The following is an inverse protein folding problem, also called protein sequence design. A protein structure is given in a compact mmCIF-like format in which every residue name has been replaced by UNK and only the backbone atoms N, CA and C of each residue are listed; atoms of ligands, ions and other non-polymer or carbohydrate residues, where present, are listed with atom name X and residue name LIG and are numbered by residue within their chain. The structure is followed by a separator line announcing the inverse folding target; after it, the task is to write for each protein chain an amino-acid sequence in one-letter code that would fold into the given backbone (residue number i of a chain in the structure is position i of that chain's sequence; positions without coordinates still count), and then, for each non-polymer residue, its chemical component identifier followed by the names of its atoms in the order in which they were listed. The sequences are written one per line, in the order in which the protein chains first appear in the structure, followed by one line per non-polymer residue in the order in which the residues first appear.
data_IF_985624558269
#
_entry.id   IF_985624558269
#
_cell.length_a   1.000
_cell.length_b   1.000
_cell.length_c   1.000
_cell.angle_alpha   90.00
_cell.angle_beta   90.00
_cell.angle_gamma   90.00
#
_symmetry.space_group_name_H-M   'P 1'
#
loop_
_entity.id
_entity.type
_entity.pdbx_description
1 polymer ?
#
# COMPACT_ATOMS: atom_id res chain seq x y z
N UNK A 1 4.97 -7.48 -34.23
CA UNK A 1 4.72 -5.76 -34.01
C UNK A 1 3.78 -6.16 -33.56
N UNK A 2 3.62 -5.81 -31.77
CA UNK A 2 2.73 -6.47 -30.70
C UNK A 2 2.19 -4.61 -30.48
N UNK A 3 0.81 -4.55 -31.13
CA UNK A 3 0.19 -3.82 -30.68
C UNK A 3 0.04 -3.55 -29.22
N UNK A 4 0.81 -3.04 -28.27
CA UNK A 4 -0.19 -2.66 -26.86
C UNK A 4 -1.30 -2.17 -26.74
N UNK A 5 -2.43 -2.52 -26.44
CA UNK A 5 -3.52 -2.37 -26.13
C UNK A 5 -3.73 -1.37 -25.04
N UNK A 6 -3.40 -0.25 -25.04
CA UNK A 6 -3.51 0.97 -23.67
C UNK A 6 -4.96 1.17 -23.90
N UNK A 7 -5.63 0.64 -22.73
CA UNK A 7 -6.83 1.20 -22.76
C UNK A 7 -6.97 2.53 -22.05
N UNK A 8 -7.56 3.06 -23.00
CA UNK A 8 -7.62 4.87 -22.04
C UNK A 8 -8.59 4.74 -21.23
N UNK A 9 -8.06 4.68 -20.27
CA UNK A 9 -9.07 5.23 -18.69
C UNK A 9 -9.78 6.48 -18.76
N UNK A 10 -11.19 6.31 -19.44
CA UNK A 10 -11.83 7.71 -19.54
C UNK A 10 -11.73 8.67 -18.52
N UNK A 11 -11.74 10.03 -18.57
CA UNK A 11 -10.93 11.08 -17.78
C UNK A 11 -12.87 11.38 -16.69
N UNK A 12 -14.11 10.51 -17.38
CA UNK A 12 -15.16 10.40 -16.85
C UNK A 12 -14.77 8.55 -15.51
N UNK A 13 -14.24 7.83 -15.92
CA UNK A 13 -14.42 6.88 -14.57
C UNK A 13 -13.05 7.30 -13.79
N UNK A 14 -12.31 8.29 -13.78
CA UNK A 14 -11.46 8.77 -13.09
C UNK A 14 -12.18 9.72 -12.39
N UNK A 15 -12.66 10.38 -13.05
CA UNK A 15 -13.55 11.29 -12.03
C UNK A 15 -14.53 11.00 -11.28
N UNK A 16 -15.12 9.50 -11.55
CA UNK A 16 -16.62 8.66 -10.73
C UNK A 16 -15.54 7.96 -9.84
N UNK A 17 -14.22 7.35 -9.71
CA UNK A 17 -13.18 6.54 -8.76
C UNK A 17 -12.78 7.61 -8.03
N UNK A 18 -12.44 8.63 -8.16
CA UNK A 18 -12.18 9.61 -7.01
C UNK A 18 -13.10 10.16 -6.43
N UNK A 19 -14.30 10.58 -7.03
CA UNK A 19 -15.83 10.90 -5.82
C UNK A 19 -15.86 9.78 -5.18
N UNK A 20 -15.91 8.47 -5.52
CA UNK A 20 -16.27 7.16 -4.49
C UNK A 20 -15.36 7.12 -3.48
N UNK A 21 -14.21 7.16 -3.72
CA UNK A 21 -12.74 7.76 -2.82
C UNK A 21 -13.46 8.57 -1.32
N UNK A 22 -14.03 9.93 -1.84
CA UNK A 22 -14.14 10.82 -1.21
C UNK A 22 -15.61 10.41 -0.27
N UNK A 23 -16.43 9.58 -1.09
CA UNK A 23 -17.49 9.07 -0.44
C UNK A 23 -17.71 7.83 0.68
N UNK A 24 -16.23 6.93 0.68
CA UNK A 24 -16.07 5.72 0.95
C UNK A 24 -15.53 5.81 2.53
N UNK A 25 -16.33 5.19 3.52
CA UNK A 25 -15.79 5.05 4.47
C UNK A 25 -14.00 4.63 5.22
N UNK A 26 -13.74 4.13 4.33
CA UNK A 26 -12.29 3.12 4.07
C UNK A 26 -12.18 3.09 2.80
N UNK A 27 -10.64 3.07 2.35
CA UNK A 27 -10.06 2.94 1.09
C UNK A 27 -8.64 2.04 1.28
N UNK A 28 -8.97 1.01 0.37
CA UNK A 28 -7.62 0.16 0.30
C UNK A 28 -6.60 0.13 -0.88
N UNK A 29 -5.72 1.04 -1.09
CA UNK A 29 -5.30 1.17 -2.28
C UNK A 29 -4.06 -0.22 -2.32
N UNK A 30 -4.29 -1.09 -3.00
CA UNK A 30 -2.84 -2.20 -3.46
C UNK A 30 -2.53 -1.46 -4.73
N UNK A 31 -0.91 -1.30 -4.47
CA UNK A 31 0.24 -0.66 -5.27
C UNK A 31 1.58 -2.20 -4.83
N UNK A 32 1.57 -2.59 -6.86
CA UNK A 32 2.48 -3.30 -6.70
C UNK A 32 3.74 -2.40 -7.28
N UNK A 33 4.63 -2.78 -7.16
CA UNK A 33 6.28 -2.36 -7.89
C UNK A 33 6.80 -3.72 -8.80
N UNK A 34 6.63 -3.64 -10.26
CA UNK A 34 7.86 -4.80 -10.44
C UNK A 34 8.94 -4.15 -11.06
N UNK A 35 10.23 -4.97 -10.04
CA UNK A 35 11.10 -4.83 -10.76
C UNK A 35 11.66 -5.21 -11.76
N UNK A 36 11.88 -3.92 -12.78
CA UNK A 36 12.00 -4.29 -14.40
C UNK A 36 13.60 -4.42 -14.35
N UNK A 37 14.65 -5.42 -13.99
CA UNK A 37 15.44 -5.91 -14.26
C UNK A 37 16.07 -5.09 -15.86
N UNK A 38 16.69 -4.11 -15.46
CA UNK A 38 17.65 -3.16 -16.73
C UNK A 38 16.83 -2.69 -17.59
N UNK A 39 15.64 -1.90 -16.71
CA UNK A 39 14.77 -1.22 -17.48
C UNK A 39 14.58 0.61 -16.53
N UNK A 40 15.04 1.16 -17.07
CA UNK A 40 14.73 2.42 -16.49
C UNK A 40 13.00 2.83 -16.52
N UNK A 41 12.47 3.04 -15.44
CA UNK A 41 11.27 3.48 -15.47
C UNK A 41 11.27 4.70 -15.82
N UNK A 42 10.83 5.66 -16.95
CA UNK A 42 10.79 6.92 -17.29
C UNK A 42 10.07 7.81 -16.17
N UNK A 43 10.40 8.57 -15.55
CA UNK A 43 9.66 9.27 -14.57
C UNK A 43 9.27 11.15 -15.20
N UNK A 44 8.79 11.33 -14.30
CA UNK A 44 8.82 13.08 -14.54
C UNK A 44 10.17 14.05 -14.55
N UNK A 45 11.18 13.68 -14.19
CA UNK A 45 12.43 14.16 -13.83
C UNK A 45 13.50 12.98 -14.56
N UNK A 46 13.51 12.23 -15.53
CA UNK A 46 14.35 11.67 -15.82
C UNK A 46 13.78 9.88 -15.37
N UNK A 47 15.25 9.07 -16.05
CA UNK A 47 14.99 7.74 -15.85
C UNK A 47 14.97 7.40 -13.96
N UNK A 48 13.63 6.91 -13.45
CA UNK A 48 13.84 6.51 -11.99
C UNK A 48 13.90 5.09 -11.67
N UNK A 49 14.47 4.83 -10.33
CA UNK A 49 15.02 3.31 -9.76
C UNK A 49 13.45 2.71 -10.30
N UNK A 50 13.99 1.45 -10.51
CA UNK A 50 13.42 0.64 -11.55
C UNK A 50 12.40 -0.57 -10.57
N UNK A 51 12.07 0.23 -8.98
CA UNK A 51 11.14 -0.05 -8.13
C UNK A 51 9.73 0.65 -7.72
N UNK A 52 10.13 2.02 -8.46
CA UNK A 52 8.69 2.65 -8.55
C UNK A 52 7.44 2.46 -9.16
N UNK A 53 6.03 3.04 -8.74
CA UNK A 53 5.60 2.93 -9.46
C UNK A 53 5.57 3.50 -11.08
N UNK A 54 4.93 2.95 -11.62
CA UNK A 54 4.66 3.70 -12.87
C UNK A 54 3.62 4.97 -12.91
N UNK A 55 4.20 6.20 -13.53
CA UNK A 55 4.22 7.38 -13.62
C UNK A 55 2.32 7.34 -13.24
N UNK A 56 1.47 6.72 -13.99
CA UNK A 56 0.27 6.87 -14.16
C UNK A 56 -0.13 5.87 -12.74
N UNK A 57 0.02 5.25 -12.36
CA UNK A 57 -0.31 4.35 -10.81
C UNK A 57 0.29 5.15 -9.68
N UNK A 58 1.53 6.22 -10.06
CA UNK A 58 1.68 6.89 -8.72
C UNK A 58 0.76 8.46 -8.64
N UNK A 59 0.85 8.96 -9.92
CA UNK A 59 -0.20 9.64 -9.97
C UNK A 59 -1.64 10.13 -9.43
N UNK A 60 -2.38 8.74 -9.85
CA UNK A 60 -3.42 7.89 -9.08
C UNK A 60 -3.68 7.77 -7.64
N UNK A 61 -2.31 6.80 -7.27
CA UNK A 61 -2.49 7.14 -5.49
C UNK A 61 -2.05 8.53 -4.75
N UNK A 62 -1.19 9.25 -6.02
CA UNK A 62 -1.12 10.65 -4.60
C UNK A 62 -3.00 11.45 -4.90
N UNK A 63 -3.25 11.20 -5.88
CA UNK A 63 -4.96 12.43 -5.86
C UNK A 63 -5.48 11.09 -4.77
N UNK A 64 -5.64 10.01 -4.78
CA UNK A 64 -6.25 9.47 -3.79
C UNK A 64 -5.60 9.84 -2.18
N UNK A 65 -4.93 9.96 -1.67
CA UNK A 65 -4.14 10.27 -0.72
C UNK A 65 -4.51 11.66 -1.17
N UNK A 66 -4.21 12.55 -1.37
CA UNK A 66 -4.59 14.04 -1.36
C UNK A 66 -6.19 14.12 -0.94
N UNK A 67 -6.88 13.73 -1.46
CA UNK A 67 -8.10 13.88 -1.20
C UNK A 67 -9.11 12.69 0.58
N UNK A 68 -8.49 11.46 1.06
CA UNK A 68 -8.65 10.81 1.14
C UNK A 68 -7.30 9.99 2.33
N UNK A 69 -6.27 10.22 2.67
CA UNK A 69 -5.17 9.86 3.47
C UNK A 69 -5.68 9.44 4.36
N UNK A 70 -6.45 9.92 5.77
CA UNK A 70 -6.57 9.65 6.64
C UNK A 70 -7.37 7.80 6.47
N UNK A 71 -8.34 8.07 6.18
CA UNK A 71 -9.01 6.95 5.51
C UNK A 71 -8.65 5.82 4.58
N UNK A 72 -7.48 5.92 4.19
CA UNK A 72 -6.66 5.11 2.82
C UNK A 72 -5.33 3.81 3.73
N UNK A 73 -5.87 2.95 3.35
CA UNK A 73 -4.46 2.05 3.57
C UNK A 73 -3.72 1.86 2.62
N UNK A 74 -2.63 2.18 2.89
CA UNK A 74 -1.92 1.85 1.55
C UNK A 74 -1.11 0.79 1.58
N UNK A 75 -1.23 -0.55 0.64
CA UNK A 75 -0.96 -2.21 0.70
C UNK A 75 0.18 -2.36 -0.21
N UNK A 76 1.18 -1.84 0.23
CA UNK A 76 2.68 -2.38 -0.92
C UNK A 76 3.02 -3.86 -1.17
N UNK A 77 2.51 -4.49 -1.94
CA UNK A 77 2.89 -5.75 -2.56
C UNK A 77 4.41 -5.67 -3.22
N UNK A 78 5.55 -6.27 -2.36
CA UNK A 78 6.87 -6.49 -2.41
C UNK A 78 7.96 -5.32 -2.20
N UNK A 79 7.49 -4.36 -2.40
CA UNK A 79 8.62 -3.22 -2.30
C UNK A 79 8.32 -2.59 -0.73
N UNK A 80 9.20 -2.36 0.18
CA UNK A 80 8.44 -1.62 1.04
C UNK A 80 9.38 -0.27 0.99
N UNK A 81 9.87 -0.03 0.26
CA UNK A 81 10.45 1.68 -0.29
C UNK A 81 9.67 2.44 -0.55
N UNK A 82 7.98 2.04 -0.94
CA UNK A 82 7.09 3.02 -1.76
C UNK A 82 6.88 4.49 -0.85
N UNK A 83 7.15 3.76 0.83
CA UNK A 83 6.48 4.79 1.64
C UNK A 83 7.23 6.08 1.36
N UNK A 84 8.54 6.15 0.68
CA UNK A 84 9.29 7.42 0.65
C UNK A 84 8.68 8.08 -0.73
N UNK A 85 8.03 7.54 -1.71
CA UNK A 85 7.46 8.70 -2.70
C UNK A 85 6.26 8.77 -2.34
N UNK A 86 5.93 8.41 -1.03
CA UNK A 86 4.19 9.01 -1.25
C UNK A 86 4.30 9.52 0.46
N UNK A 87 4.77 10.77 0.80
CA UNK A 87 4.81 10.69 2.36
C UNK A 87 3.88 11.36 2.99
N UNK A 88 2.83 11.83 2.81
CA UNK A 88 1.24 11.85 2.81
C UNK A 88 0.69 10.73 3.51
N UNK A 89 1.25 9.24 3.21
CA UNK A 89 0.90 7.85 3.21
C UNK A 89 0.75 7.27 5.07
N UNK A 90 -0.35 7.78 5.93
CA UNK A 90 -0.63 7.69 7.07
C UNK A 90 -0.68 6.46 7.75
N UNK A 91 -1.28 5.64 6.71
CA UNK A 91 -1.12 3.85 6.94
C UNK A 91 -1.14 3.33 5.95
N UNK A 92 0.43 2.60 6.11
CA UNK A 92 0.97 1.65 5.21
C UNK A 92 1.26 0.12 5.77
N UNK A 93 0.89 -0.23 4.72
CA UNK A 93 1.08 -2.09 4.98
C UNK A 93 1.80 -2.64 3.81
N UNK A 94 3.10 -3.40 4.57
CA UNK A 94 4.14 -4.04 3.44
C UNK A 94 3.91 -5.73 3.60
N UNK A 95 3.56 -6.51 2.26
CA UNK A 95 4.02 -7.89 2.44
C UNK A 95 5.32 -8.59 2.42
N UNK A 96 5.85 -7.66 1.24
CA UNK A 96 7.12 -8.15 1.21
C UNK A 96 7.00 -9.09 0.17
N UNK A 97 6.06 -9.06 -0.75
CA UNK A 97 5.92 -10.19 -1.54
C UNK A 97 4.72 -10.09 -2.19
N UNK A 98 4.29 -10.53 -3.47
CA UNK A 98 3.32 -10.55 -4.07
C UNK A 98 2.21 -11.67 -4.48
N UNK A 99 3.22 -13.24 -3.44
CA UNK A 99 2.38 -14.32 -3.79
C UNK A 99 1.05 -14.09 -3.12
N UNK A 100 0.20 -14.93 -4.24
CA UNK A 100 -0.76 -14.75 -3.32
C UNK A 100 -1.49 -15.48 -1.63
N UNK A 101 -0.97 -16.10 -1.15
CA UNK A 101 -0.66 -16.86 0.52
C UNK A 101 -0.36 -15.12 0.74
N UNK A 102 0.02 -14.16 0.27
CA UNK A 102 0.32 -12.77 0.94
C UNK A 102 -0.28 -11.61 0.87
N UNK A 103 -1.02 -12.03 -0.58
CA UNK A 103 -2.19 -11.20 -0.52
C UNK A 103 -3.44 -11.46 -0.12
N UNK A 104 -4.10 -12.50 0.34
CA UNK A 104 -5.00 -13.19 1.27
C UNK A 104 -4.28 -12.95 2.71
N UNK A 105 -3.35 -13.38 3.34
CA UNK A 105 -2.87 -12.84 4.92
C UNK A 105 -2.74 -11.01 4.67
N UNK A 106 -2.56 -10.53 3.89
CA UNK A 106 -3.00 -9.18 3.89
C UNK A 106 -4.38 -8.66 4.16
N UNK A 107 -5.22 -8.68 3.62
CA UNK A 107 -6.54 -8.94 3.27
C UNK A 107 -7.01 -9.38 4.68
N UNK A 108 -6.67 -10.53 5.51
CA UNK A 108 -7.13 -11.05 6.38
C UNK A 108 -6.71 -9.89 7.99
N UNK A 109 -5.83 -9.53 7.53
CA UNK A 109 -4.93 -8.32 8.41
C UNK A 109 -5.28 -7.40 8.62
N UNK A 110 -5.92 -6.59 7.59
CA UNK A 110 -6.72 -5.38 7.14
C UNK A 110 -7.70 -5.44 7.74
N UNK A 111 -8.89 -6.91 7.60
CA UNK A 111 -9.70 -6.65 8.13
C UNK A 111 -9.78 -7.41 9.93
N UNK A 112 -8.76 -7.69 9.83
CA UNK A 112 -8.74 -7.96 12.04
C UNK A 112 -8.88 -9.52 12.26
N UNK A 113 -8.97 -10.37 11.08
CA UNK A 113 -8.77 -11.73 11.15
C UNK A 113 -7.99 -12.93 11.65
N UNK A 114 -6.55 -11.96 11.64
CA UNK A 114 -5.34 -12.41 11.83
C UNK A 114 -4.43 -11.19 12.32
N UNK A 115 -3.85 -11.22 13.40
CA UNK A 115 -3.05 -10.65 13.70
C UNK A 115 -1.59 -10.08 13.21
N UNK A 116 -1.32 -8.62 13.64
CA UNK A 116 -0.32 -8.18 12.51
C UNK A 116 0.90 -7.97 13.36
N UNK A 117 1.89 -8.91 13.19
CA UNK A 117 3.08 -8.84 14.19
C UNK A 117 4.68 -8.45 12.99
N UNK A 118 4.50 -8.07 12.06
CA UNK A 118 5.38 -8.19 11.26
C UNK A 118 6.63 -7.28 11.52
N UNK A 119 8.21 -7.61 11.12
CA UNK A 119 8.50 -6.02 11.54
C UNK A 119 9.39 -6.31 9.95
N UNK A 120 9.58 -4.51 10.36
CA UNK A 120 10.72 -4.18 8.57
C UNK A 120 12.29 -5.05 8.80
N UNK A 121 12.09 -5.80 7.84
CA UNK A 121 13.48 -6.57 7.37
C UNK A 121 14.98 -5.56 7.26
N UNK A 122 14.66 -4.15 6.44
CA UNK A 122 15.01 -3.15 6.11
C UNK A 122 14.82 -1.98 6.58
N UNK A 123 15.89 -1.04 6.58
CA UNK A 123 15.60 0.34 6.77
C UNK A 123 15.08 1.09 5.62
N UNK A 124 14.00 1.78 6.09
CA UNK A 124 13.33 2.79 4.82
C UNK A 124 14.00 4.42 5.55
N UNK A 125 15.09 4.61 4.37
CA UNK A 125 15.53 6.00 4.91
C UNK A 125 15.03 6.92 5.16
N UNK A 126 15.01 8.17 6.04
CA UNK A 126 13.71 8.98 6.66
C UNK A 126 12.16 8.85 7.33
N UNK A 127 11.82 7.58 6.92
CA UNK A 127 10.93 6.90 7.52
C UNK A 127 10.92 6.20 8.61
N UNK A 128 11.62 4.58 8.75
CA UNK A 128 11.71 3.54 9.79
C UNK A 128 12.75 2.83 9.69
N UNK A 129 13.41 2.72 10.74
CA UNK A 129 14.67 1.65 10.88
C UNK A 129 14.33 0.40 10.50
N UNK A 130 15.03 -0.61 10.29
CA UNK A 130 15.13 -2.15 10.36
C UNK A 130 14.78 -2.76 11.72
N UNK A 131 13.79 -3.74 11.83
CA UNK A 131 12.80 -3.94 13.40
C UNK A 131 11.71 -2.87 13.62
N UNK A 132 11.26 -2.04 13.07
CA UNK A 132 10.37 -1.14 13.23
C UNK A 132 8.78 -2.06 12.59
N UNK A 133 7.88 -1.65 13.24
CA UNK A 133 6.50 -2.21 12.81
C UNK A 133 5.54 -1.99 13.79
N UNK A 134 4.30 -2.17 13.71
CA UNK A 134 2.84 -1.96 14.87
C UNK A 134 2.14 -3.52 15.31
N UNK A 135 2.39 -3.60 16.35
CA UNK A 135 1.60 -5.18 16.75
C UNK A 135 0.05 -4.47 16.78
N UNK A 136 -0.63 -5.39 16.36
CA UNK A 136 -2.70 -4.92 16.44
C UNK A 136 -2.74 -6.28 16.68
N UNK A 137 -3.44 -6.67 17.70
CA UNK A 137 -4.34 -8.09 17.59
C UNK A 137 -5.68 -8.23 17.00
N UNK A 138 -5.80 -9.55 16.31
CA UNK A 138 -7.16 -10.22 15.19
C UNK A 138 -7.89 -9.23 16.48
N UNK A 139 -9.04 -8.73 15.77
CA UNK A 139 -10.62 -8.41 15.96
C UNK A 139 -11.12 -10.27 16.54
N UNK A 140 -11.16 -10.05 17.79
CA UNK A 140 -12.37 -11.26 18.21
C UNK A 140 -13.86 -10.90 18.19
N UNK A 141 -14.43 -11.63 17.42
CA UNK A 141 -16.22 -12.17 16.76
C UNK A 141 -16.97 -11.18 17.69
N UNK A 142 -16.66 -10.65 18.97
CA UNK A 142 -17.38 -10.15 19.54
C UNK A 142 -16.99 -8.52 20.32
N UNK A 143 -15.69 -7.97 19.20
CA UNK A 143 -15.60 -6.56 19.47
C UNK A 143 -14.69 -6.35 21.15
N UNK A 144 -14.56 -7.15 21.82
CA UNK A 144 -13.90 -7.27 23.01
C UNK A 144 -12.37 -7.56 23.12
N UNK A 145 -11.77 -6.70 23.38
CA UNK A 145 -10.10 -6.73 23.56
C UNK A 145 -10.32 -7.80 25.24
N UNK A 146 -9.65 -9.16 25.16
CA UNK A 146 -9.34 -9.59 26.41
C UNK A 146 -7.86 -8.57 26.61
N UNK A 147 -7.84 -7.85 27.22
CA UNK A 147 -6.69 -7.29 28.12
C UNK A 147 -6.50 -8.75 29.06
N UNK A 148 -5.55 -9.48 28.65
CA UNK A 148 -5.14 -9.90 29.73
C UNK A 148 -3.91 -9.48 30.31
N UNK A 149 -4.20 -8.81 31.44
CA UNK A 149 -3.62 -8.20 32.93
C UNK A 149 -2.56 -9.68 33.41
N UNK A 150 -1.01 -9.62 32.75
CA UNK A 150 -0.29 -10.48 33.27
C UNK A 150 0.17 -9.76 34.12
N UNK A 151 -0.78 -10.24 35.54
CA UNK A 151 -0.27 -10.05 37.31
C UNK A 151 0.50 -11.23 37.79
N UNK A 152 2.02 -11.12 37.81
CA UNK A 152 2.51 -11.51 38.24
C UNK A 152 4.45 -11.70 37.87
#
# INVERSE_FOLDING_TARGET
MSTLFSWPVSASFFTFMLHAVGEADAVIAGVYAVPSAGRAIQGKNGPTNTVSLAEQSSALLQKILDRAAAKTVVLAMGNPYLAQEFPAVEIYLCTFSNASVSEVSAAKAIFGEIPIRGRLPVTIPNIAQRGAGLDRPALTANGVSNHVQSSR
#
